data_IF_945180029320
#
_entry.id   IF_945180029320
#
_cell.length_a   1.000
_cell.length_b   1.000
_cell.length_c   1.000
_cell.angle_alpha   90.00
_cell.angle_beta   90.00
_cell.angle_gamma   90.00
#
_symmetry.space_group_name_H-M   'P 1'
#
loop_
_entity.id
_entity.type
_entity.pdbx_description
1 polymer ?
#
# COMPACT_ATOMS: atom_id res chain seq x y z
N UNK A 1 37.50 -8.01 22.55
CA UNK A 1 37.91 -7.18 21.59
C UNK A 1 37.70 -7.18 19.97
N UNK A 2 36.36 -6.68 20.32
CA UNK A 2 35.65 -7.01 18.77
C UNK A 2 35.76 -6.41 17.67
N UNK A 3 36.06 -6.99 16.48
CA UNK A 3 36.43 -6.07 15.09
C UNK A 3 35.13 -5.41 14.63
N UNK A 4 34.83 -4.23 15.62
CA UNK A 4 34.03 -3.87 14.32
C UNK A 4 34.42 -3.40 13.04
N UNK A 5 34.25 -4.50 11.98
CA UNK A 5 34.01 -4.22 10.60
C UNK A 5 33.29 -3.24 10.36
N UNK A 6 34.22 -2.31 9.63
CA UNK A 6 33.65 -0.53 9.35
C UNK A 6 32.92 -0.91 8.06
N UNK A 7 31.84 -0.73 8.19
CA UNK A 7 30.88 -0.70 6.85
C UNK A 7 31.05 0.71 6.25
N UNK A 8 31.04 0.04 4.80
CA UNK A 8 31.13 0.94 3.66
C UNK A 8 30.55 2.33 3.97
N UNK A 9 30.96 3.76 3.93
CA UNK A 9 30.29 4.56 3.75
C UNK A 9 28.97 4.52 2.63
N UNK A 10 27.70 4.50 3.23
CA UNK A 10 27.01 4.77 2.03
C UNK A 10 26.70 5.56 1.15
N UNK A 11 26.44 4.91 -0.09
CA UNK A 11 26.21 6.09 -1.15
C UNK A 11 24.86 7.20 -1.02
N UNK A 12 25.12 8.05 -1.19
CA UNK A 12 24.26 9.42 -1.21
C UNK A 12 23.30 9.18 -2.42
N UNK A 13 23.21 8.13 -2.73
CA UNK A 13 22.23 8.45 -3.81
C UNK A 13 20.42 7.43 -3.51
N UNK A 14 19.51 8.30 -2.91
CA UNK A 14 18.56 7.80 -3.85
C UNK A 14 17.52 7.22 -2.35
N UNK A 15 18.13 7.39 -0.75
CA UNK A 15 17.29 7.35 0.73
C UNK A 15 16.09 8.16 0.31
N UNK A 16 14.77 7.82 -0.02
CA UNK A 16 13.06 9.07 -0.41
C UNK A 16 13.23 9.11 1.77
N UNK A 17 12.40 10.55 1.60
CA UNK A 17 12.85 11.29 2.95
C UNK A 17 11.85 10.53 4.17
N UNK A 18 11.46 9.19 3.50
CA UNK A 18 10.03 8.58 4.31
C UNK A 18 11.38 7.00 5.23
N UNK A 19 12.21 7.34 6.23
CA UNK A 19 12.23 6.48 6.94
C UNK A 19 10.84 5.55 7.18
N UNK A 20 10.83 4.59 8.13
CA UNK A 20 9.77 3.66 8.82
C UNK A 20 9.62 4.62 9.99
N UNK A 21 9.23 5.31 10.06
CA UNK A 21 8.53 6.34 11.57
C UNK A 21 8.73 7.61 11.53
N UNK A 22 9.23 7.88 10.47
CA UNK A 22 9.67 9.44 9.80
C UNK A 22 8.07 10.71 9.61
N UNK A 23 7.10 9.73 9.38
CA UNK A 23 6.09 10.48 9.17
C UNK A 23 4.95 11.33 10.02
N UNK A 24 4.58 12.30 9.88
CA UNK A 24 3.69 12.85 10.90
C UNK A 24 3.10 11.48 12.04
N UNK A 25 3.70 11.37 12.85
CA UNK A 25 2.83 10.67 14.00
C UNK A 25 1.64 10.65 14.06
N UNK A 26 0.66 9.79 13.73
CA UNK A 26 -0.97 9.90 13.37
C UNK A 26 -1.09 10.13 15.52
N UNK A 27 -2.31 11.13 15.09
CA UNK A 27 -2.28 11.82 16.41
C UNK A 27 -2.93 10.86 17.29
N UNK A 28 -2.87 11.45 18.35
CA UNK A 28 -3.36 10.52 19.41
C UNK A 28 -4.44 10.35 19.61
N UNK A 29 -5.35 9.25 19.50
CA UNK A 29 -6.70 8.78 19.32
C UNK A 29 -7.28 8.78 17.61
N UNK A 30 -6.47 8.51 16.84
CA UNK A 30 -6.55 8.25 15.43
C UNK A 30 -6.44 7.06 15.16
N UNK A 31 -8.06 6.49 15.00
CA UNK A 31 -8.11 5.21 14.48
C UNK A 31 -7.58 4.72 13.21
N UNK A 32 -6.94 3.40 13.12
CA UNK A 32 -6.03 3.20 11.68
C UNK A 32 -7.65 2.98 10.82
N UNK A 33 -7.56 3.18 9.37
CA UNK A 33 -8.89 3.43 8.40
C UNK A 33 -8.73 2.11 8.00
N UNK A 34 -10.15 1.72 8.14
CA UNK A 34 -10.50 -0.11 7.78
C UNK A 34 -11.51 0.07 6.72
N UNK A 35 -10.94 -0.76 5.72
CA UNK A 35 -12.08 -1.22 4.54
C UNK A 35 -12.47 -2.03 3.99
N UNK A 36 -13.51 -2.25 4.16
CA UNK A 36 -14.39 -3.51 4.02
C UNK A 36 -14.39 -4.08 2.47
N UNK A 37 -13.86 -5.49 2.03
CA UNK A 37 -13.66 -6.05 1.03
C UNK A 37 -14.48 -7.25 1.08
N UNK A 38 -15.71 -7.10 0.24
CA UNK A 38 -16.50 -7.87 0.03
C UNK A 38 -16.34 -9.62 -0.26
N UNK A 39 -16.11 -10.94 -0.09
CA UNK A 39 -15.85 -11.93 -0.99
C UNK A 39 -16.38 -11.76 -2.21
N UNK A 40 -15.12 -11.52 -3.24
CA UNK A 40 -15.30 -12.06 -5.10
C UNK A 40 -14.68 -13.23 -5.27
N UNK A 41 -16.20 -13.82 -5.87
CA UNK A 41 -16.25 -15.45 -6.62
C UNK A 41 -16.24 -14.70 -8.02
N UNK A 42 -15.22 -15.41 -8.35
CA UNK A 42 -14.58 -15.24 -10.04
C UNK A 42 -15.36 -16.17 -11.00
N UNK A 43 -17.11 -15.32 -10.91
CA UNK A 43 -17.90 -16.30 -11.46
C UNK A 43 -18.30 -15.24 -12.77
N UNK A 44 -19.51 -14.35 -13.06
CA UNK A 44 -20.31 -13.19 -14.48
C UNK A 44 -19.16 -12.31 -13.89
N UNK A 45 -18.52 -11.82 -14.94
CA UNK A 45 -17.81 -10.26 -15.12
C UNK A 45 -18.16 -9.59 -16.00
N UNK A 46 -18.23 -8.62 -15.82
CA UNK A 46 -18.17 -7.42 -17.01
C UNK A 46 -17.34 -7.69 -18.09
N UNK A 47 -17.66 -7.32 -18.98
CA UNK A 47 -16.92 -7.01 -20.41
C UNK A 47 -15.65 -5.98 -20.24
N UNK A 48 -14.44 -5.80 -20.98
CA UNK A 48 -13.64 -4.72 -20.04
C UNK A 48 -14.12 -3.42 -20.27
N UNK A 49 -15.06 -3.22 -21.05
CA UNK A 49 -15.41 -1.95 -21.84
C UNK A 49 -16.51 -1.70 -20.79
N UNK A 50 -17.19 -2.49 -20.42
CA UNK A 50 -18.46 -1.89 -19.50
C UNK A 50 -17.73 -1.73 -18.20
N UNK A 51 -16.87 -3.00 -17.59
CA UNK A 51 -16.65 -2.53 -16.67
C UNK A 51 -15.41 -1.64 -16.14
N UNK A 52 -14.79 -0.84 -17.54
CA UNK A 52 -13.82 0.54 -17.39
C UNK A 52 -15.60 1.75 -17.35
N UNK A 53 -16.28 1.45 -18.21
CA UNK A 53 -17.82 2.51 -17.62
C UNK A 53 -18.46 2.65 -16.52
N UNK A 54 -18.08 1.48 -15.42
CA UNK A 54 -18.38 1.12 -14.34
C UNK A 54 -17.92 1.32 -13.35
N UNK A 55 -16.72 1.29 -13.44
CA UNK A 55 -15.43 1.72 -12.46
C UNK A 55 -15.34 -0.05 -11.57
N UNK A 56 -15.94 -1.10 -11.73
CA UNK A 56 -15.95 -2.40 -11.61
C UNK A 56 -15.89 -3.40 -12.38
N UNK A 57 -14.96 -4.33 -12.22
CA UNK A 57 -15.11 -5.83 -12.97
C UNK A 57 -16.40 -6.25 -12.76
N UNK A 58 -17.06 -6.63 -11.48
CA UNK A 58 -17.92 -7.40 -10.71
C UNK A 58 -18.90 -6.49 -10.58
N UNK A 59 -20.49 -7.62 -11.55
CA UNK A 59 -21.21 -7.29 -11.64
C UNK A 59 -22.26 -6.61 -10.18
N UNK A 60 -21.92 -7.27 -9.41
CA UNK A 60 -22.02 -7.26 -7.84
C UNK A 60 -21.77 -6.40 -6.92
N UNK A 61 -20.78 -5.16 -7.19
CA UNK A 61 -20.13 -4.11 -6.93
C UNK A 61 -20.83 -2.89 -7.33
N UNK A 62 -21.92 -2.82 -8.80
CA UNK A 62 -22.41 -1.97 -9.28
C UNK A 62 -23.54 -1.90 -9.34
#
# INVERSE_FOLDING_TARGET
>A
MDQAKSLPPRPAFGFPPFLPGSGPECPPGMELAQAYVPWQTFGRIFSPQEALKKGTLFPELY
#
